data_IF_774748731125
#
_entry.id   IF_774748731125
#
_cell.length_a   1.000
_cell.length_b   1.000
_cell.length_c   1.000
_cell.angle_alpha   90.00
_cell.angle_beta   90.00
_cell.angle_gamma   90.00
#
_symmetry.space_group_name_H-M   'P 1'
#
loop_
_entity.id
_entity.type
_entity.pdbx_description
1 polymer ?
#
# COMPACT_ATOMS: atom_id res chain seq x y z
N UNK A 1 5.59 -69.84 -28.84
CA UNK A 1 6.43 -68.85 -29.47
C UNK A 1 5.57 -67.71 -29.64
N UNK A 2 5.47 -66.45 -28.91
CA UNK A 2 6.26 -65.44 -29.19
C UNK A 2 6.05 -64.43 -30.60
N UNK A 3 5.29 -63.62 -30.58
CA UNK A 3 5.73 -62.75 -30.16
C UNK A 3 4.95 -61.64 -30.21
N UNK A 4 4.81 -60.34 -29.55
CA UNK A 4 4.64 -59.14 -29.25
C UNK A 4 4.36 -58.83 -30.81
N UNK A 5 3.55 -57.42 -30.71
CA UNK A 5 3.44 -56.14 -31.01
C UNK A 5 2.67 -55.05 -30.37
N UNK A 6 2.80 -53.56 -30.07
CA UNK A 6 2.22 -52.98 -29.48
C UNK A 6 2.05 -51.85 -30.02
N UNK A 7 0.87 -51.24 -30.77
CA UNK A 7 0.65 -49.89 -30.09
C UNK A 7 -1.52 -49.51 -29.84
N UNK A 8 -1.78 -48.39 -28.96
CA UNK A 8 -2.38 -47.74 -28.78
C UNK A 8 -2.75 -46.77 -29.47
N UNK A 9 -4.20 -45.59 -29.51
CA UNK A 9 -4.50 -45.37 -30.21
C UNK A 9 -4.08 -43.63 -30.61
N UNK A 10 -4.19 -42.90 -31.70
CA UNK A 10 -3.87 -41.55 -31.46
C UNK A 10 -4.82 -40.72 -32.41
N UNK A 11 -5.39 -39.68 -32.00
CA UNK A 11 -5.91 -38.54 -33.14
C UNK A 11 -7.00 -38.58 -32.99
N UNK A 12 -8.05 -38.11 -32.07
CA UNK A 12 -8.97 -37.11 -31.89
C UNK A 12 -8.59 -35.91 -31.39
N UNK A 13 -8.30 -35.54 -32.13
CA UNK A 13 -8.10 -33.48 -31.72
C UNK A 13 -8.35 -32.91 -32.68
N UNK A 14 -10.03 -32.30 -32.98
CA UNK A 14 -10.14 -31.42 -33.56
C UNK A 14 -11.35 -31.13 -33.41
N UNK A 15 -12.59 -30.59 -32.45
CA UNK A 15 -13.68 -30.13 -32.71
C UNK A 15 -14.33 -29.03 -31.24
N UNK A 16 -13.58 -28.64 -30.38
CA UNK A 16 -13.98 -27.39 -29.25
C UNK A 16 -13.75 -26.50 -29.88
N UNK A 17 -13.60 -25.65 -30.95
CA UNK A 17 -13.50 -24.22 -30.85
C UNK A 17 -15.11 -23.62 -31.28
N UNK A 18 -15.34 -22.36 -30.52
CA UNK A 18 -16.85 -21.74 -30.81
C UNK A 18 -18.09 -22.04 -30.20
N UNK A 19 -18.16 -22.21 -28.32
CA UNK A 19 -18.89 -21.97 -27.65
C UNK A 19 -18.15 -21.19 -26.89
N UNK A 20 -18.42 -19.90 -26.82
CA UNK A 20 -18.12 -18.75 -25.98
C UNK A 20 -18.78 -19.46 -24.33
N UNK A 21 -17.96 -20.45 -23.93
CA UNK A 21 -18.11 -21.17 -22.32
C UNK A 21 -18.23 -19.94 -21.24
N UNK A 22 -18.87 -19.45 -20.72
CA UNK A 22 -18.97 -18.79 -19.73
C UNK A 22 -19.04 -19.19 -18.43
N UNK A 23 -17.83 -18.67 -18.02
CA UNK A 23 -17.60 -19.21 -16.48
C UNK A 23 -18.04 -18.11 -15.39
N UNK A 24 -19.06 -19.18 -14.80
CA UNK A 24 -19.46 -18.48 -13.79
C UNK A 24 -18.82 -18.48 -12.31
N UNK A 25 -18.30 -17.49 -11.62
CA UNK A 25 -17.54 -17.33 -10.35
C UNK A 25 -18.12 -16.60 -9.18
N UNK A 26 -18.14 -17.05 -8.13
CA UNK A 26 -18.38 -16.30 -7.06
C UNK A 26 -17.53 -15.42 -6.18
N UNK A 27 -17.27 -14.12 -6.25
CA UNK A 27 -16.46 -13.13 -5.41
C UNK A 27 -17.35 -12.36 -4.42
N UNK A 28 -17.14 -12.37 -3.13
CA UNK A 28 -17.46 -11.68 -1.96
C UNK A 28 -19.15 -12.32 -1.81
N UNK A 29 -19.92 -12.98 -2.39
CA UNK A 29 -21.12 -13.63 -2.54
C UNK A 29 -21.73 -12.89 -3.99
N UNK A 30 -21.06 -11.82 -4.25
CA UNK A 30 -21.56 -12.08 -5.78
C UNK A 30 -21.03 -12.65 -7.23
N UNK A 31 -21.94 -12.75 -7.89
CA UNK A 31 -21.93 -13.52 -9.20
C UNK A 31 -21.51 -12.62 -10.24
N UNK A 32 -19.90 -13.24 -10.85
CA UNK A 32 -19.50 -12.72 -11.74
C UNK A 32 -19.34 -13.92 -12.92
N UNK A 33 -19.65 -13.56 -14.39
CA UNK A 33 -19.28 -14.18 -15.30
C UNK A 33 -17.84 -13.76 -16.08
N UNK A 34 -17.05 -14.83 -16.47
CA UNK A 34 -16.01 -14.52 -17.22
C UNK A 34 -15.94 -15.66 -18.51
N UNK A 35 -15.40 -15.10 -19.62
CA UNK A 35 -15.28 -15.64 -21.16
C UNK A 35 -13.92 -16.00 -20.98
N UNK A 36 -12.71 -16.06 -20.27
CA UNK A 36 -11.68 -16.55 -20.23
C UNK A 36 -11.36 -17.65 -19.08
N UNK A 37 -11.03 -18.82 -19.55
CA UNK A 37 -11.22 -20.03 -19.01
C UNK A 37 -9.76 -20.12 -18.15
N UNK A 38 -8.69 -19.69 -18.01
CA UNK A 38 -7.48 -19.32 -17.13
C UNK A 38 -7.39 -17.56 -17.05
N UNK A 39 -7.42 -17.35 -15.57
CA UNK A 39 -6.93 -15.93 -15.41
C UNK A 39 -6.14 -15.85 -14.33
N UNK A 40 -5.74 -14.41 -13.93
CA UNK A 40 -4.94 -14.47 -13.36
C UNK A 40 -5.76 -13.65 -11.85
N UNK A 41 -5.05 -13.84 -10.33
CA UNK A 41 -5.29 -12.88 -9.40
C UNK A 41 -5.89 -11.41 -9.66
N UNK A 42 -5.01 -10.95 -10.03
CA UNK A 42 -5.16 -9.64 -10.75
C UNK A 42 -6.42 -9.30 -11.13
N UNK A 43 -6.89 -10.42 -12.00
CA UNK A 43 -8.00 -9.92 -13.33
C UNK A 43 -9.44 -10.23 -12.24
N UNK A 44 -8.98 -11.09 -11.56
CA UNK A 44 -10.36 -11.57 -10.37
C UNK A 44 -10.58 -10.25 -9.59
N UNK A 45 -9.85 -9.83 -9.36
CA UNK A 45 -9.57 -8.43 -7.93
C UNK A 45 -10.39 -7.35 -9.18
N UNK A 46 -9.61 -7.43 -10.63
CA UNK A 46 -10.47 -6.08 -11.19
C UNK A 46 -11.83 -6.41 -11.54
N UNK A 47 -12.10 -7.66 -12.02
CA UNK A 47 -13.85 -8.06 -12.27
C UNK A 47 -14.50 -7.24 -10.54
N UNK A 48 -14.02 -7.79 -9.85
CA UNK A 48 -14.48 -7.65 -8.19
C UNK A 48 -14.44 -6.44 -8.05
N UNK A 49 -13.91 -5.09 -9.21
CA UNK A 49 -13.94 -3.50 -8.74
C UNK A 49 -13.07 -3.30 -7.80
N UNK A 50 -12.08 -4.34 -7.08
CA UNK A 50 -11.04 -3.99 -6.42
C UNK A 50 -9.75 -3.52 -6.92
N UNK A 51 -9.74 -2.41 -7.36
CA UNK A 51 -8.46 -1.67 -7.97
C UNK A 51 -8.32 -0.44 -6.61
N UNK A 52 -6.97 -0.19 -6.80
CA UNK A 52 -5.72 -1.03 -7.44
C UNK A 52 -5.57 -2.34 -6.64
N UNK A 53 -5.47 -3.66 -7.38
CA UNK A 53 -5.68 -4.68 -7.11
C UNK A 53 -4.17 -4.76 -5.99
N UNK A 54 -3.62 -4.72 -5.83
CA UNK A 54 -2.21 -4.74 -4.86
C UNK A 54 -2.61 -4.23 -3.23
N UNK A 55 -4.01 -3.89 -2.90
CA UNK A 55 -4.52 -3.48 -1.99
C UNK A 55 -5.16 -4.58 -1.56
N UNK A 56 -5.50 -5.27 -2.16
CA UNK A 56 -6.46 -6.85 -2.14
C UNK A 56 -5.74 -8.35 -2.28
N UNK A 57 -5.92 -9.34 -1.15
CA UNK A 57 -5.78 -10.40 -1.36
C UNK A 57 -6.77 -11.26 -1.32
N UNK A 58 -6.52 -12.29 -3.40
CA UNK A 58 -8.06 -13.09 -2.96
C UNK A 58 -7.77 -14.58 -2.71
N UNK A 59 -8.45 -15.34 -2.25
CA UNK A 59 -8.47 -16.52 -1.56
C UNK A 59 -9.67 -17.23 -2.66
N UNK A 60 -9.47 -18.25 -2.99
CA UNK A 60 -10.25 -19.98 -3.48
C UNK A 60 -10.75 -20.56 -2.67
N UNK A 61 -11.84 -20.74 -3.05
CA UNK A 61 -12.60 -21.40 -1.69
C UNK A 61 -12.97 -22.79 -2.15
N UNK A 62 -11.86 -24.41 -2.00
CA UNK A 62 -12.06 -25.20 -2.89
C UNK A 62 -12.60 -26.50 -1.74
N UNK A 63 -13.61 -27.04 -1.72
CA UNK A 63 -14.48 -27.79 -0.88
C UNK A 63 -13.99 -28.55 -0.19
N UNK A 64 -14.02 -28.73 1.44
CA UNK A 64 -13.81 -29.19 2.40
C UNK A 64 -12.55 -28.95 2.98
N UNK A 65 -11.72 -27.88 2.03
CA UNK A 65 -10.23 -27.41 2.23
C UNK A 65 -10.22 -25.62 2.98
N UNK A 66 -8.91 -25.20 3.50
CA UNK A 66 -8.60 -24.22 4.16
C UNK A 66 -8.49 -23.35 2.48
N UNK A 67 -9.00 -22.05 2.71
CA UNK A 67 -8.66 -21.39 1.45
C UNK A 67 -7.44 -21.06 1.01
N UNK A 68 -7.41 -21.00 -0.15
CA UNK A 68 -5.55 -20.93 -0.55
C UNK A 68 -6.11 -19.84 -1.10
N UNK A 69 -4.30 -19.37 -0.46
CA UNK A 69 -3.80 -17.41 -1.46
C UNK A 69 -4.12 -18.14 -2.82
N UNK A 70 -4.54 -16.69 -3.74
CA UNK A 70 -3.55 -16.73 -5.03
C UNK A 70 -3.08 -15.71 -5.05
N UNK A 71 -1.77 -15.56 -5.54
CA UNK A 71 -0.58 -14.23 -5.86
C UNK A 71 -1.34 -13.70 -7.21
N UNK A 72 -1.34 -12.25 -7.38
CA UNK A 72 -1.26 -11.23 -8.60
C UNK A 72 -1.72 -11.79 -9.55
N UNK A 73 -0.14 -12.61 -10.48
CA UNK A 73 0.13 -13.21 -11.22
C UNK A 73 -0.30 -14.68 -11.37
N UNK A 74 -0.51 -15.31 -10.50
CA UNK A 74 -0.86 -16.48 -10.24
C UNK A 74 -1.93 -16.97 -11.16
N UNK A 75 -2.11 -17.87 -12.25
CA UNK A 75 -2.72 -18.39 -12.91
C UNK A 75 -3.89 -19.12 -12.47
N UNK A 76 -5.05 -19.24 -12.61
CA UNK A 76 -5.89 -19.87 -12.26
C UNK A 76 -7.09 -20.18 -13.39
N UNK A 77 -7.30 -21.69 -13.53
CA UNK A 77 -8.03 -21.97 -14.19
C UNK A 77 -9.68 -22.58 -13.75
N UNK A 78 -10.64 -21.81 -14.29
CA UNK A 78 -11.58 -21.67 -13.66
C UNK A 78 -12.72 -23.22 -14.56
N UNK A 79 -11.84 -24.15 -15.22
CA UNK A 79 -12.36 -25.74 -15.67
C UNK A 79 -12.47 -26.59 -14.80
N UNK A 80 -11.68 -25.90 -13.61
CA UNK A 80 -11.34 -26.62 -12.50
C UNK A 80 -12.26 -27.12 -11.63
N UNK A 81 -13.09 -28.25 -10.82
CA UNK A 81 -13.58 -28.71 -10.15
C UNK A 81 -13.40 -27.96 -8.28
N UNK A 82 -14.77 -27.35 -8.37
CA UNK A 82 -14.58 -26.53 -7.00
C UNK A 82 -13.41 -25.13 -6.39
N UNK A 83 -13.69 -24.04 -8.08
CA UNK A 83 -13.03 -23.13 -8.15
C UNK A 83 -13.89 -22.04 -8.34
N UNK A 84 -15.35 -22.41 -7.85
CA UNK A 84 -16.11 -21.45 -8.36
C UNK A 84 -16.68 -20.32 -7.04
N UNK A 85 -16.03 -20.17 -5.83
CA UNK A 85 -15.59 -19.61 -4.66
C UNK A 85 -14.65 -18.89 -4.44
N UNK A 86 -14.92 -17.74 -4.59
CA UNK A 86 -13.19 -16.75 -4.03
C UNK A 86 -13.53 -15.77 -3.34
N UNK A 87 -12.88 -15.47 -2.52
CA UNK A 87 -13.57 -13.82 -1.23
C UNK A 87 -11.97 -13.23 -1.59
N UNK A 88 -12.32 -12.32 -1.26
CA UNK A 88 -11.68 -10.37 -1.21
C UNK A 88 -11.38 -10.47 0.17
N UNK A 89 -9.73 -10.56 0.58
CA UNK A 89 -9.95 -9.39 1.95
C UNK A 89 -9.02 -8.22 1.44
N UNK A 90 -8.90 -7.10 1.79
CA UNK A 90 -7.92 -5.76 1.91
C UNK A 90 -7.07 -6.65 2.49
N UNK A 91 -6.08 -6.29 1.72
CA UNK A 91 -4.36 -6.02 2.13
C UNK A 91 -4.00 -5.10 3.49
N UNK A 92 -4.98 -4.68 3.99
CA UNK A 92 -4.33 -3.97 5.23
C UNK A 92 -2.85 -5.05 5.54
N UNK A 93 -1.66 -4.42 4.95
CA UNK A 93 -0.25 -4.71 5.87
C UNK A 93 -0.44 -5.16 7.31
N UNK A 94 -1.26 -6.41 7.42
CA UNK A 94 -1.10 -6.87 8.72
C UNK A 94 -0.84 -8.37 8.95
N UNK A 95 0.51 -8.20 8.10
CA UNK A 95 1.22 -9.68 8.30
C UNK A 95 1.83 -9.26 9.82
N UNK A 96 1.64 -9.52 10.86
CA UNK A 96 2.22 -9.45 11.94
C UNK A 96 2.73 -8.35 12.44
N UNK A 97 1.74 -7.16 12.42
CA UNK A 97 2.04 -5.84 13.32
C UNK A 97 0.79 -5.59 13.68
N UNK A 98 0.60 -5.20 14.84
CA UNK A 98 -1.07 -4.79 14.92
C UNK A 98 -1.41 -3.54 14.66
N UNK A 99 -2.60 -3.64 14.53
CA UNK A 99 -3.30 -2.65 13.74
C UNK A 99 -2.87 -0.92 13.95
N UNK A 100 -2.89 -0.25 12.47
CA UNK A 100 -2.12 1.11 12.38
C UNK A 100 -2.56 1.29 13.83
N UNK A 101 -1.59 2.27 14.44
CA UNK A 101 -2.45 3.12 15.83
C UNK A 101 -2.91 3.87 15.22
N UNK A 102 -4.14 4.17 16.25
CA UNK A 102 -4.78 5.13 16.39
C UNK A 102 -5.53 6.08 17.91
N UNK A 103 -4.30 6.59 18.10
CA UNK A 103 -4.10 6.77 19.85
C UNK A 103 -4.85 8.38 20.16
N UNK A 104 -5.07 8.72 19.03
CA UNK A 104 -6.16 10.17 19.23
C UNK A 104 -6.91 10.62 17.63
N UNK A 105 -7.55 10.80 17.66
CA UNK A 105 -8.33 11.72 16.89
C UNK A 105 -7.83 13.17 16.46
N UNK A 106 -7.92 13.50 15.25
CA UNK A 106 -7.64 14.61 14.05
C UNK A 106 -8.39 15.53 13.56
N UNK A 107 -8.54 16.47 12.96
CA UNK A 107 -9.56 17.52 12.35
C UNK A 107 -10.11 16.18 11.27
N UNK A 108 -11.21 16.65 10.59
CA UNK A 108 -12.11 15.90 9.78
C UNK A 108 -11.31 16.20 7.87
N UNK A 109 -10.64 17.48 8.08
CA UNK A 109 -10.18 17.65 6.85
C UNK A 109 -8.60 16.65 6.78
N UNK A 110 -7.99 16.64 7.85
CA UNK A 110 -6.90 15.67 7.93
C UNK A 110 -7.47 14.33 8.18
N UNK A 111 -8.04 13.99 8.36
CA UNK A 111 -8.11 12.41 8.31
C UNK A 111 -8.48 12.18 6.81
N UNK A 112 -9.46 12.72 6.56
CA UNK A 112 -10.16 12.73 4.89
C UNK A 112 -9.15 12.45 3.85
N UNK A 113 -7.72 13.58 3.90
CA UNK A 113 -6.84 13.55 3.52
C UNK A 113 -5.63 12.46 3.98
N UNK A 114 -5.48 12.11 5.06
CA UNK A 114 -4.87 10.75 5.40
C UNK A 114 -5.48 9.45 4.73
N UNK A 115 -6.77 9.32 4.96
CA UNK A 115 -7.12 8.20 3.86
C UNK A 115 -7.42 8.08 2.82
N UNK A 116 -7.15 9.99 1.89
CA UNK A 116 -6.76 9.60 0.68
C UNK A 116 -5.78 9.18 0.26
N UNK A 117 -4.63 9.18 0.55
CA UNK A 117 -3.19 8.80 0.30
C UNK A 117 -2.93 7.82 0.00
N UNK A 118 -3.87 7.15 0.30
CA UNK A 118 -3.37 5.27 -0.37
C UNK A 118 -2.11 4.31 0.66
N UNK A 119 -1.92 5.27 1.32
CA UNK A 119 -0.64 5.11 2.44
C UNK A 119 -0.93 4.48 3.64
N UNK A 120 -0.30 3.57 4.62
CA UNK A 120 -0.44 3.29 6.06
C UNK A 120 -0.32 4.57 6.67
N UNK A 121 -0.86 5.16 7.83
CA UNK A 121 -0.77 5.86 8.59
C UNK A 121 -0.44 5.71 9.88
N UNK A 122 0.01 5.54 11.02
CA UNK A 122 -0.56 5.88 12.37
C UNK A 122 -0.52 6.88 13.00
N UNK A 123 -1.44 7.36 14.56
CA UNK A 123 -1.78 8.54 14.96
C UNK A 123 -1.10 7.94 16.56
N UNK A 124 -0.48 8.29 16.65
CA UNK A 124 0.62 7.67 18.43
C UNK A 124 0.81 9.34 19.39
N UNK A 125 1.05 8.47 20.18
CA UNK A 125 1.10 8.96 21.66
C UNK A 125 1.87 8.05 22.77
N UNK A 126 3.33 9.27 22.72
CA UNK A 126 4.39 8.81 23.39
C UNK A 126 4.84 9.65 24.25
N UNK A 127 4.97 9.65 25.45
CA UNK A 127 4.32 10.39 26.95
C UNK A 127 4.26 12.12 26.73
N UNK A 128 3.07 12.45 26.54
CA UNK A 128 2.99 13.96 26.29
C UNK A 128 3.19 14.46 24.83
N UNK A 129 3.55 13.84 24.19
CA UNK A 129 3.83 14.07 22.70
C UNK A 129 2.81 13.34 21.49
N UNK A 130 2.21 13.69 20.90
CA UNK A 130 1.23 13.43 19.59
C UNK A 130 1.70 13.15 17.89
N UNK A 131 1.98 12.32 17.67
CA UNK A 131 2.59 12.28 16.13
C UNK A 131 1.82 11.34 14.92
N UNK A 132 1.51 12.21 14.01
CA UNK A 132 1.48 11.45 12.50
C UNK A 132 2.47 10.61 12.41
N UNK A 133 2.41 9.25 11.97
CA UNK A 133 3.28 8.56 10.92
C UNK A 133 2.87 8.55 9.97
N UNK A 134 3.10 8.48 8.42
CA UNK A 134 2.56 8.08 7.28
C UNK A 134 4.37 7.13 6.50
N UNK A 135 4.30 5.82 6.55
CA UNK A 135 4.66 5.02 6.06
C UNK A 135 4.67 4.83 4.13
N UNK A 136 5.80 4.07 4.09
CA UNK A 136 5.79 4.37 2.48
C UNK A 136 5.67 5.66 1.52
N UNK A 137 5.91 6.56 2.07
CA UNK A 137 6.04 8.16 1.10
C UNK A 137 7.30 7.88 0.57
N UNK A 138 6.42 8.09 -0.79
CA UNK A 138 7.96 8.16 -1.54
C UNK A 138 8.33 9.30 -1.72
N UNK A 139 10.33 8.82 -2.17
CA UNK A 139 11.13 10.66 -1.94
C UNK A 139 11.76 11.09 -3.46
N UNK A 140 11.66 11.55 -3.59
CA UNK A 140 12.78 11.96 -5.10
C UNK A 140 13.75 11.27 -5.73
N UNK A 141 14.02 10.86 -6.80
CA UNK A 141 15.56 10.71 -7.37
C UNK A 141 16.65 11.56 -6.53
N UNK A 142 17.74 10.85 -6.11
CA UNK A 142 18.43 11.28 -5.01
C UNK A 142 18.90 10.93 -4.23
N UNK A 143 18.00 10.12 -3.39
CA UNK A 143 18.11 9.64 -2.33
C UNK A 143 18.86 8.06 -2.49
N UNK A 144 19.12 7.12 -1.23
CA UNK A 144 19.66 6.00 -0.96
C UNK A 144 18.49 5.06 -1.33
N UNK A 145 17.68 5.39 -0.35
CA UNK A 145 15.96 5.00 -0.31
C UNK A 145 14.57 4.98 -1.26
N UNK A 146 14.02 4.55 -1.86
CA UNK A 146 12.63 5.08 -2.82
C UNK A 146 11.69 5.47 -2.43
N UNK A 147 11.80 5.44 -0.78
CA UNK A 147 10.72 5.37 0.05
C UNK A 147 10.78 5.57 1.71
N UNK A 148 10.25 6.59 2.34
CA UNK A 148 10.54 6.22 3.99
C UNK A 148 9.30 6.65 4.92
N UNK A 149 9.22 6.35 5.89
CA UNK A 149 8.03 6.95 6.70
C UNK A 149 8.46 8.41 7.24
N UNK A 150 7.53 8.89 7.40
CA UNK A 150 7.65 10.25 7.76
C UNK A 150 6.59 10.55 9.01
N UNK A 151 7.34 10.92 9.80
CA UNK A 151 6.55 11.43 11.51
C UNK A 151 6.64 12.92 11.13
N UNK A 152 5.23 13.59 11.74
CA UNK A 152 5.09 14.85 12.37
C UNK A 152 4.46 15.15 13.81
N UNK A 153 5.17 16.31 14.51
CA UNK A 153 4.65 16.39 16.02
C UNK A 153 3.16 17.12 15.27
N UNK A 154 2.44 16.78 16.78
CA UNK A 154 0.74 17.46 16.96
C UNK A 154 0.82 17.81 17.85
N UNK A 155 1.22 19.32 18.32
CA UNK A 155 1.03 19.94 19.52
C UNK A 155 -0.29 20.64 19.52
N UNK A 156 -0.42 20.59 20.82
CA UNK A 156 -1.97 20.98 21.74
C UNK A 156 -2.18 22.46 20.95
N UNK A 157 -3.40 22.93 20.29
CA UNK A 157 -3.62 23.96 19.69
C UNK A 157 -3.91 23.77 18.08
N UNK A 158 -3.23 22.59 17.72
CA UNK A 158 -3.38 22.11 16.48
C UNK A 158 -5.02 22.25 15.91
N UNK A 159 -5.30 22.70 15.02
CA UNK A 159 -4.21 23.43 13.73
C UNK A 159 -4.50 25.03 13.53
N UNK A 160 -4.81 25.62 14.92
CA UNK A 160 -4.25 26.85 14.71
C UNK A 160 -2.99 26.96 15.62
N UNK A 161 -2.05 25.85 15.81
CA UNK A 161 -0.87 25.67 15.93
C UNK A 161 -0.03 25.00 15.05
N UNK A 162 0.98 25.95 14.49
CA UNK A 162 1.20 25.38 13.55
C UNK A 162 2.18 23.91 13.87
N UNK A 163 2.75 23.24 12.55
CA UNK A 163 3.60 22.26 12.41
C UNK A 163 5.21 22.90 11.75
N UNK A 164 6.24 22.45 12.53
CA UNK A 164 7.10 23.09 12.50
C UNK A 164 8.26 22.10 11.72
N UNK A 165 8.05 20.80 12.00
CA UNK A 165 9.41 19.84 11.70
C UNK A 165 8.45 18.92 11.29
N UNK A 166 9.41 17.93 10.70
CA UNK A 166 9.73 16.52 9.85
C UNK A 166 10.67 15.27 10.53
N UNK A 167 10.13 14.52 10.42
CA UNK A 167 10.49 13.08 11.06
C UNK A 167 11.01 12.06 9.99
N UNK A 168 12.28 11.95 9.37
CA UNK A 168 12.29 10.34 8.37
C UNK A 168 12.58 9.09 9.15
N UNK A 169 12.56 8.18 8.35
CA UNK A 169 12.55 6.54 8.57
C UNK A 169 12.49 5.87 7.58
N UNK A 170 13.61 5.00 7.06
CA UNK A 170 14.98 5.46 7.67
C UNK A 170 15.53 6.70 7.28
N UNK A 171 16.88 6.81 8.19
CA UNK A 171 17.66 8.24 7.46
C UNK A 171 18.13 8.61 6.01
N UNK A 172 17.43 9.89 5.49
CA UNK A 172 17.61 10.29 4.41
C UNK A 172 19.30 10.42 4.05
N UNK A 173 19.91 9.83 3.21
CA UNK A 173 20.80 10.06 2.94
C UNK A 173 20.97 9.76 1.31
N UNK A 174 21.99 11.40 0.80
CA UNK A 174 21.67 11.66 -1.14
C UNK A 174 22.62 10.92 -1.34
N UNK A 175 22.64 10.53 -2.85
CA UNK A 175 23.47 9.25 -3.43
C UNK A 175 24.88 9.83 -3.90
N UNK A 176 24.90 11.41 -4.16
CA UNK A 176 26.15 11.97 -4.10
C UNK A 176 26.97 12.34 -2.63
N UNK A 177 26.55 11.66 -1.72
CA UNK A 177 27.03 11.95 -0.63
C UNK A 177 27.22 13.27 -0.03
N UNK A 178 26.86 14.06 -0.69
CA UNK A 178 26.18 15.43 0.32
C UNK A 178 25.39 14.90 1.73
N UNK A 179 26.10 15.77 2.74
CA UNK A 179 25.42 15.84 3.78
C UNK A 179 24.09 16.75 3.82
N UNK A 180 23.11 16.36 4.35
CA UNK A 180 21.70 17.42 4.24
C UNK A 180 22.03 18.03 5.84
N UNK A 181 21.95 19.30 5.99
CA UNK A 181 22.27 20.10 6.98
C UNK A 181 20.81 20.43 7.44
N UNK A 182 21.15 20.58 9.34
CA UNK A 182 20.21 20.93 9.90
C UNK A 182 19.48 19.75 10.46
N UNK A 183 20.38 18.64 10.02
CA UNK A 183 19.77 16.88 10.96
C UNK A 183 20.02 16.56 12.24
N UNK A 184 19.46 16.00 13.27
CA UNK A 184 19.79 15.55 14.33
C UNK A 184 18.79 14.13 14.29
N UNK A 185 19.19 13.24 15.25
CA UNK A 185 18.67 11.84 15.87
C UNK A 185 17.55 12.32 16.81
N UNK A 186 16.38 11.68 17.00
CA UNK A 186 15.23 12.23 17.68
C UNK A 186 14.63 10.40 17.98
N UNK A 187 14.80 10.16 19.43
CA UNK A 187 13.77 9.29 19.99
C UNK A 187 12.08 9.37 19.60
N UNK A 188 11.79 8.62 19.56
CA UNK A 188 10.20 8.78 19.91
C UNK A 188 9.61 7.02 19.44
N UNK A 189 8.48 6.66 20.51
CA UNK A 189 8.55 5.35 20.38
C UNK A 189 9.15 4.32 19.71
N UNK A 190 9.79 4.12 21.29
CA UNK A 190 11.26 3.12 21.16
C UNK A 190 12.12 3.15 19.46
N UNK A 191 11.78 4.03 18.96
CA UNK A 191 12.61 4.41 17.34
C UNK A 191 13.68 5.46 17.84
N UNK A 192 14.72 5.27 16.68
CA UNK A 192 15.18 6.50 16.59
C UNK A 192 14.73 7.03 15.18
N UNK A 193 14.55 8.46 14.95
CA UNK A 193 14.17 9.12 13.61
C UNK A 193 14.98 10.06 13.54
N UNK A 194 15.28 10.87 12.26
CA UNK A 194 16.32 11.54 11.66
C UNK A 194 15.35 13.15 11.47
N UNK A 195 15.37 13.73 12.49
CA UNK A 195 14.58 14.92 12.71
C UNK A 195 15.42 16.14 11.49
N UNK A 196 14.45 16.37 10.71
CA UNK A 196 14.78 17.82 9.58
C UNK A 196 13.79 19.14 10.46
N UNK A 197 15.02 19.85 10.59
CA UNK A 197 14.79 21.42 11.54
C UNK A 197 14.62 22.19 10.15
N UNK A 198 13.41 22.76 9.77
CA UNK A 198 13.17 23.96 8.67
C UNK A 198 11.53 24.35 8.96
N UNK A 199 12.21 25.77 10.08
CA UNK A 199 10.81 26.15 10.69
C UNK A 199 10.41 27.35 9.56
N UNK A 200 9.38 27.77 9.37
CA UNK A 200 8.52 28.74 8.74
C UNK A 200 8.84 30.38 8.87
N UNK A 201 9.13 30.81 8.06
CA UNK A 201 9.69 32.40 8.24
C UNK A 201 8.39 33.38 8.29
N UNK A 202 8.66 34.77 9.11
CA UNK A 202 8.03 35.61 8.97
C UNK A 202 7.13 35.92 7.35
N UNK A 203 7.76 35.53 6.69
CA UNK A 203 7.33 35.86 5.25
C UNK A 203 6.33 34.71 5.03
N UNK A 204 6.21 33.45 5.16
CA UNK A 204 5.61 32.41 4.82
C UNK A 204 5.30 32.09 5.97
N UNK A 205 4.53 32.21 7.29
CA UNK A 205 4.18 31.71 8.32
C UNK A 205 2.69 31.08 7.95
N UNK A 206 2.62 30.41 9.58
CA UNK A 206 1.77 29.10 9.00
C UNK A 206 0.55 30.01 9.28
N UNK A 207 -0.81 29.71 8.53
CA UNK A 207 -2.15 30.40 8.33
C UNK A 207 -2.69 29.99 8.99
N UNK A 208 -3.76 29.95 10.68
CA UNK A 208 -4.54 29.52 11.52
C UNK A 208 -5.77 29.03 10.29
N UNK A 209 -6.82 27.90 10.33
CA UNK A 209 -7.80 28.01 9.78
C UNK A 209 -7.63 27.69 8.09
N UNK A 210 -6.39 27.52 7.65
CA UNK A 210 -6.32 27.60 6.39
C UNK A 210 -4.90 26.33 6.08
N UNK A 211 -3.88 26.99 6.76
CA UNK A 211 -2.99 25.37 6.75
C UNK A 211 -3.25 23.97 7.75
N UNK A 212 -3.17 22.79 7.30
CA UNK A 212 -2.86 21.93 7.90
C UNK A 212 -2.23 20.50 7.54
N UNK A 213 -2.50 18.85 7.53
CA UNK A 213 -1.33 18.20 7.57
C UNK A 213 -0.97 18.26 5.82
N UNK A 214 -1.96 18.21 4.74
CA UNK A 214 -2.10 18.49 3.44
C UNK A 214 -0.87 19.56 3.10
N UNK A 215 -1.60 20.59 3.49
CA UNK A 215 -0.37 21.54 3.05
C UNK A 215 1.17 21.69 3.72
N UNK A 216 1.31 21.14 4.49
CA UNK A 216 2.57 21.00 5.63
C UNK A 216 3.63 19.54 5.15
N UNK A 217 2.42 18.24 4.08
CA UNK A 217 3.20 17.84 3.38
C UNK A 217 3.81 17.80 2.23
N UNK A 218 2.67 18.76 1.85
CA UNK A 218 3.35 19.40 0.59
C UNK A 218 4.65 20.12 0.71
N UNK A 219 4.78 20.59 2.00
CA UNK A 219 5.97 21.45 2.01
C UNK A 219 7.32 20.49 2.48
N UNK A 220 6.78 19.43 2.74
CA UNK A 220 8.14 18.64 3.34
C UNK A 220 8.38 17.75 1.94
N UNK A 221 7.43 17.22 0.89
CA UNK A 221 8.03 17.51 -0.37
C UNK A 221 8.67 18.10 -0.98
N UNK A 222 8.48 19.30 -1.46
CA UNK A 222 9.55 20.49 -1.35
C UNK A 222 10.97 20.55 -0.71
N UNK A 223 11.01 20.26 0.59
CA UNK A 223 12.08 20.14 1.26
C UNK A 223 12.83 19.34 0.27
N UNK A 224 12.31 18.15 -0.10
CA UNK A 224 12.74 16.87 -0.48
C UNK A 224 13.88 17.22 -1.90
N UNK A 225 12.94 17.53 -2.82
CA UNK A 225 12.86 17.56 -4.22
C UNK A 225 14.18 18.76 -3.97
N UNK A 226 14.30 20.02 -3.01
CA UNK A 226 15.25 20.96 -3.07
C UNK A 226 16.28 20.53 -2.54
N UNK A 227 16.67 19.31 -1.61
CA UNK A 227 17.83 18.95 -1.03
C UNK A 227 18.12 17.93 -2.33
N UNK A 228 17.23 16.95 -2.94
CA UNK A 228 17.91 16.13 -4.03
C UNK A 228 18.37 16.83 -5.16
N UNK A 229 17.83 17.88 -5.27
CA UNK A 229 18.19 18.87 -6.84
C UNK A 229 19.27 19.68 -6.37
N UNK A 230 19.70 20.39 -5.53
CA UNK A 230 20.75 21.01 -4.95
C UNK A 230 21.83 20.48 -4.89
N UNK A 231 22.44 21.40 -5.65
CA UNK A 231 24.12 20.68 -6.43
C UNK A 231 25.14 21.32 -5.39
#
# INVERSE_FOLDING_TARGET
MSTHDSQAPESGADDDDRRKREYRVMIDKALYVLTEPVVTGRQLLAQAGKVPPEQFAIYIKLPGTQPKRIGLDESVDLRAPGVERFVTLPLDQTEGLDAPRRQFSLPAEDQEWLDGLGLTFELVTDPGQRRVIVHGLPVPAGYTVPSVSVSVRIEPGYPDVQIDMAYFRPALVLVSGRQINAICDEPFDGTIWQRWSRHRTPMNPWRPGIDNLSTHFALIQEWLEREANKA
#
